data_IF_448861118702
#
_entry.id   IF_448861118702
#
_cell.length_a   1.000
_cell.length_b   1.000
_cell.length_c   1.000
_cell.angle_alpha   90.00
_cell.angle_beta   90.00
_cell.angle_gamma   90.00
#
_symmetry.space_group_name_H-M   'P 1'
#
loop_
_entity.id
_entity.type
_entity.pdbx_description
1 polymer ?
#
# COMPACT_ATOMS: atom_id res chain seq x y z
N UNK A 1 24.56 -15.57 -45.09
CA UNK A 1 25.15 -14.54 -43.59
C UNK A 1 24.05 -15.45 -42.69
N UNK A 2 24.47 -15.82 -41.66
CA UNK A 2 23.82 -16.46 -40.42
C UNK A 2 23.41 -14.81 -39.54
N UNK A 3 22.48 -14.58 -39.36
CA UNK A 3 22.20 -13.46 -38.76
C UNK A 3 21.94 -14.13 -36.84
N UNK A 4 22.92 -13.32 -36.10
CA UNK A 4 23.13 -13.35 -34.78
C UNK A 4 22.63 -12.68 -33.68
N UNK A 5 22.13 -11.04 -34.40
CA UNK A 5 21.06 -10.49 -33.76
C UNK A 5 19.54 -10.30 -34.95
N UNK A 6 18.82 -9.76 -33.86
CA UNK A 6 17.48 -9.42 -34.84
C UNK A 6 17.03 -8.69 -34.00
N UNK A 7 16.88 -7.30 -34.64
CA UNK A 7 16.28 -6.30 -34.82
C UNK A 7 14.82 -5.65 -34.64
N UNK A 8 14.67 -5.37 -33.23
CA UNK A 8 12.91 -5.06 -33.11
C UNK A 8 12.43 -4.42 -34.04
N UNK A 9 11.34 -4.17 -34.38
CA UNK A 9 10.47 -3.41 -35.22
C UNK A 9 9.71 -2.62 -34.31
N UNK A 10 8.46 -1.84 -34.87
CA UNK A 10 7.64 -0.93 -34.01
C UNK A 10 7.00 -1.84 -33.17
N UNK A 11 5.71 -2.63 -34.53
CA UNK A 11 4.91 -3.65 -34.06
C UNK A 11 5.67 -5.08 -33.49
N UNK A 12 7.27 -5.55 -33.19
CA UNK A 12 7.33 -5.85 -31.90
C UNK A 12 7.37 -5.63 -30.25
N UNK A 13 6.81 -4.37 -30.10
CA UNK A 13 7.05 -3.62 -29.20
C UNK A 13 6.15 -2.93 -28.74
N UNK A 14 5.30 -3.30 -27.87
CA UNK A 14 4.02 -2.88 -26.89
C UNK A 14 4.82 -2.22 -25.86
N UNK A 15 4.72 -1.23 -25.55
CA UNK A 15 5.52 0.11 -24.70
C UNK A 15 3.78 0.54 -23.63
N UNK A 16 4.05 0.22 -22.77
CA UNK A 16 3.16 0.83 -21.73
C UNK A 16 1.92 0.30 -21.58
N UNK A 17 2.04 -1.17 -21.29
CA UNK A 17 1.13 -1.96 -20.64
C UNK A 17 1.12 -1.56 -19.42
N UNK A 18 -0.24 -0.65 -18.63
CA UNK A 18 -0.73 -0.64 -17.16
C UNK A 18 -1.16 -1.47 -16.30
N UNK A 19 -0.70 -2.79 -15.97
CA UNK A 19 -1.48 -3.35 -14.94
C UNK A 19 -1.62 -2.62 -13.68
N UNK A 20 -2.88 -2.67 -13.24
CA UNK A 20 -3.42 -2.34 -11.78
C UNK A 20 -3.22 -3.90 -10.96
N UNK A 21 -2.23 -3.93 -10.19
CA UNK A 21 -2.06 -4.96 -8.79
C UNK A 21 -2.50 -4.83 -7.68
N UNK A 22 -3.84 -5.47 -7.77
CA UNK A 22 -4.11 -5.44 -6.05
C UNK A 22 -3.64 -6.25 -5.00
N UNK A 23 -3.45 -6.07 -3.91
CA UNK A 23 -2.99 -7.41 -2.80
C UNK A 23 -3.22 -6.88 -1.11
N UNK A 24 -3.48 -7.71 -0.40
CA UNK A 24 -3.29 -7.89 0.78
C UNK A 24 -2.79 -6.46 1.24
N UNK A 25 -2.64 -5.70 2.55
CA UNK A 25 -1.89 -4.82 3.05
C UNK A 25 -0.98 -5.31 3.93
N UNK A 26 -2.09 -5.85 4.60
CA UNK A 26 -1.68 -6.97 6.00
C UNK A 26 -0.42 -7.48 6.23
N UNK A 27 0.48 -7.90 7.02
CA UNK A 27 1.39 -8.75 7.51
C UNK A 27 0.89 -10.23 6.87
N UNK A 28 1.85 -10.42 6.62
CA UNK A 28 1.58 -12.11 6.51
C UNK A 28 0.64 -12.33 5.40
N UNK A 29 0.51 -11.04 4.26
CA UNK A 29 -0.32 -11.26 3.29
C UNK A 29 -2.12 -11.71 3.99
N UNK A 30 -1.97 -11.49 4.74
CA UNK A 30 -3.41 -11.13 5.63
C UNK A 30 -4.89 -10.14 4.95
N UNK A 31 -5.40 -10.67 4.74
CA UNK A 31 -6.90 -9.86 4.79
C UNK A 31 -8.49 -10.76 4.98
N UNK A 32 -9.26 -10.24 4.92
CA UNK A 32 -9.51 -8.72 6.30
C UNK A 32 -8.54 -9.33 7.53
N UNK A 33 -7.73 -8.29 8.20
CA UNK A 33 -7.03 -7.99 9.51
C UNK A 33 -8.02 -8.28 10.50
N UNK A 34 -7.71 -9.49 11.60
CA UNK A 34 -8.82 -10.54 12.00
C UNK A 34 -8.10 -11.01 13.16
N UNK A 35 -8.47 -10.33 14.88
CA UNK A 35 -7.83 -10.92 15.78
C UNK A 35 -7.90 -12.53 15.58
N UNK A 36 -7.43 -13.43 15.55
CA UNK A 36 -6.97 -15.12 15.75
C UNK A 36 -6.37 -15.81 17.07
N UNK A 37 -6.74 -16.74 17.05
CA UNK A 37 -6.05 -17.78 18.08
C UNK A 37 -4.33 -18.24 17.97
N UNK A 38 -4.29 -17.72 16.80
CA UNK A 38 -2.43 -17.78 16.44
C UNK A 38 -1.73 -17.07 16.51
N UNK A 39 -2.27 -15.57 17.50
CA UNK A 39 -1.22 -15.06 18.21
C UNK A 39 -1.60 -13.62 16.88
N UNK A 40 -1.76 -13.51 15.86
CA UNK A 40 -2.26 -12.06 15.36
C UNK A 40 -3.68 -11.51 16.07
N UNK A 41 -3.81 -10.05 15.49
CA UNK A 41 -4.56 -9.43 16.35
C UNK A 41 -3.91 -7.44 16.79
N UNK A 42 -4.60 -7.26 17.16
CA UNK A 42 -4.21 -5.55 17.50
C UNK A 42 -3.71 -5.20 18.53
N UNK A 43 -2.36 -5.58 18.84
CA UNK A 43 -1.78 -5.67 19.76
C UNK A 43 -1.06 -3.95 19.53
N UNK A 44 -0.84 -3.28 20.95
CA UNK A 44 -0.03 -2.17 21.83
C UNK A 44 0.98 -2.56 22.50
N UNK A 45 1.98 -2.13 22.49
CA UNK A 45 3.28 -1.85 23.96
C UNK A 45 2.87 -1.13 24.67
N UNK A 46 3.05 -1.41 25.75
CA UNK A 46 2.42 -0.44 27.21
C UNK A 46 4.19 0.61 27.07
N UNK A 47 5.26 0.32 26.83
CA UNK A 47 6.08 1.26 26.50
C UNK A 47 5.97 2.25 25.80
N UNK A 48 5.49 2.42 24.71
CA UNK A 48 4.93 3.36 24.10
C UNK A 48 4.42 4.30 24.38
N UNK A 49 3.70 4.15 26.08
CA UNK A 49 2.35 4.99 27.11
C UNK A 49 3.97 6.02 27.73
N UNK A 50 5.28 6.05 27.87
CA UNK A 50 6.06 6.70 27.99
C UNK A 50 7.36 7.40 27.43
N UNK A 51 7.01 6.71 25.84
CA UNK A 51 8.11 7.14 24.92
C UNK A 51 6.94 8.38 23.87
N UNK A 52 6.13 7.65 23.14
CA UNK A 52 5.50 8.58 21.77
C UNK A 52 4.04 8.25 22.39
N UNK A 53 3.63 7.83 23.31
CA UNK A 53 2.19 7.59 23.65
C UNK A 53 1.52 9.23 24.64
N UNK A 54 2.34 10.52 24.19
CA UNK A 54 1.77 11.50 24.19
C UNK A 54 1.50 12.07 22.86
N UNK A 55 1.76 11.36 21.94
CA UNK A 55 1.24 12.03 20.44
C UNK A 55 0.70 10.86 19.34
N UNK A 56 1.18 9.89 19.46
CA UNK A 56 0.65 8.86 18.27
C UNK A 56 0.60 7.30 19.29
N UNK A 57 -0.28 6.03 18.93
CA UNK A 57 -0.12 5.13 19.17
C UNK A 57 0.09 4.00 17.83
N UNK A 58 1.05 3.05 18.01
CA UNK A 58 1.26 2.35 17.22
C UNK A 58 0.58 0.38 17.42
N UNK A 59 -0.41 0.16 16.46
CA UNK A 59 -0.93 -1.08 16.17
C UNK A 59 -0.51 -1.77 15.83
N UNK A 60 0.70 -3.36 16.35
CA UNK A 60 1.24 -4.13 15.75
C UNK A 60 -0.20 -5.60 15.44
N UNK A 61 0.93 -6.56 14.62
CA UNK A 61 -0.19 -7.54 14.20
C UNK A 61 0.45 -8.62 15.23
N UNK A 62 1.52 -8.89 16.20
CA UNK A 62 1.61 -9.58 17.52
C UNK A 62 1.98 -8.78 18.20
N UNK A 63 2.02 -9.48 19.44
CA UNK A 63 2.31 -8.87 20.84
C UNK A 63 3.59 -8.99 20.62
N UNK A 64 3.88 -7.49 20.27
CA UNK A 64 5.71 -7.07 20.68
C UNK A 64 6.52 -7.21 21.66
N UNK A 65 6.54 -7.26 22.92
CA UNK A 65 6.67 -7.70 23.85
C UNK A 65 7.62 -9.46 23.94
N UNK A 66 6.50 -10.16 23.10
CA UNK A 66 6.80 -11.76 23.26
C UNK A 66 7.00 -12.11 21.53
N UNK A 67 6.83 -11.48 20.54
CA UNK A 67 7.09 -11.90 19.45
C UNK A 67 8.04 -10.92 18.83
N UNK A 68 9.18 -11.36 18.36
CA UNK A 68 10.39 -10.52 17.45
C UNK A 68 9.26 -10.20 16.07
N UNK A 69 8.69 -11.39 15.23
CA UNK A 69 8.06 -10.48 14.09
C UNK A 69 6.82 -9.81 14.38
N UNK A 70 6.53 -8.98 15.48
CA UNK A 70 5.73 -7.97 15.98
C UNK A 70 6.09 -6.89 14.76
N UNK A 71 5.18 -6.82 13.85
CA UNK A 71 5.36 -5.43 12.89
C UNK A 71 4.12 -4.41 12.74
N UNK A 72 4.49 -3.47 12.80
CA UNK A 72 3.49 -2.09 12.97
C UNK A 72 2.61 -2.11 11.81
N UNK A 73 1.36 -2.14 11.99
CA UNK A 73 0.50 -2.02 10.80
C UNK A 73 -0.04 -1.02 10.67
N UNK A 74 -0.43 -0.01 11.49
CA UNK A 74 -0.58 1.47 11.46
C UNK A 74 -0.46 1.98 12.68
N UNK A 75 -0.43 3.32 12.34
CA UNK A 75 -0.22 4.21 13.64
C UNK A 75 -1.82 5.23 13.98
N UNK A 76 -1.73 5.12 15.11
CA UNK A 76 -3.28 6.00 15.64
C UNK A 76 -2.55 7.61 16.76
N UNK A 77 -3.42 8.79 16.13
CA UNK A 77 -3.10 9.96 15.93
C UNK A 77 -4.01 10.94 16.93
N UNK A 78 -4.60 11.69 17.86
CA UNK A 78 -5.16 12.33 18.23
C UNK A 78 -4.62 14.39 17.73
N UNK A 79 -5.24 14.56 17.14
CA UNK A 79 -4.85 15.97 16.96
C UNK A 79 -5.93 17.05 17.39
N UNK A 80 -6.09 18.09 17.87
CA UNK A 80 -7.04 19.61 18.11
C UNK A 80 -6.26 20.65 18.07
N UNK A 81 -7.09 21.30 17.19
CA UNK A 81 -6.29 22.73 16.82
C UNK A 81 -6.33 23.74 18.35
N UNK A 82 -6.33 24.06 19.30
CA UNK A 82 -6.04 24.10 20.47
C UNK A 82 -5.48 23.63 21.18
N UNK A 83 -5.02 22.53 21.11
CA UNK A 83 -4.22 22.00 21.87
C UNK A 83 -5.13 21.28 23.25
N UNK A 84 -6.61 21.25 22.98
CA UNK A 84 -7.21 20.63 24.18
C UNK A 84 -7.05 18.62 23.90
N UNK A 85 -7.65 17.97 25.11
CA UNK A 85 -7.07 16.82 25.18
C UNK A 85 -5.41 15.97 25.83
N UNK A 86 -4.49 17.49 25.82
CA UNK A 86 -3.26 17.32 25.84
C UNK A 86 -2.45 18.24 26.98
N UNK A 87 -1.56 17.85 27.99
CA UNK A 87 -0.82 18.85 29.19
C UNK A 87 0.05 19.28 28.14
N UNK A 88 0.47 20.54 28.12
CA UNK A 88 1.81 21.07 27.43
C UNK A 88 2.59 20.52 28.08
N UNK A 89 4.04 20.83 27.90
CA UNK A 89 5.32 20.42 29.01
C UNK A 89 5.53 21.71 29.49
N UNK A 90 5.25 21.84 30.80
CA UNK A 90 5.62 23.21 32.14
C UNK A 90 6.79 23.36 31.90
N UNK A 91 7.84 22.42 31.72
CA UNK A 91 8.96 22.74 31.96
C UNK A 91 9.76 22.97 30.79
N UNK A 92 9.13 23.60 29.78
CA UNK A 92 9.69 23.97 28.40
C UNK A 92 10.12 25.88 28.91
N UNK A 93 11.51 26.20 28.06
CA UNK A 93 11.77 27.30 28.20
C UNK A 93 10.73 28.31 27.47
N UNK A 94 9.87 29.15 28.48
CA UNK A 94 9.09 30.15 27.69
C UNK A 94 7.87 29.90 27.95
N UNK A 95 7.20 29.10 29.55
CA UNK A 95 6.14 29.07 29.81
C UNK A 95 4.72 28.57 28.85
N UNK A 96 5.16 28.09 27.57
CA UNK A 96 4.77 27.36 26.73
C UNK A 96 3.30 26.48 26.64
N UNK A 97 2.15 27.10 27.55
CA UNK A 97 1.60 26.01 28.27
C UNK A 97 0.13 25.57 27.08
N UNK A 98 0.61 26.92 26.20
CA UNK A 98 -0.06 26.11 24.63
C UNK A 98 0.64 25.17 23.53
N UNK A 99 1.53 25.21 23.82
CA UNK A 99 2.53 24.13 22.79
C UNK A 99 1.97 22.16 23.45
N UNK A 100 0.80 22.34 23.20
CA UNK A 100 0.41 20.88 23.49
C UNK A 100 1.04 19.81 22.37
N UNK A 101 0.98 18.22 22.83
CA UNK A 101 0.85 17.55 21.74
C UNK A 101 -0.03 17.34 20.92
N UNK A 102 -1.17 17.16 21.37
CA UNK A 102 -2.51 17.49 20.31
C UNK A 102 -2.58 18.38 19.79
N UNK A 103 -1.80 19.38 19.98
CA UNK A 103 -1.65 21.34 18.52
C UNK A 103 -0.70 20.58 17.65
N UNK A 104 0.35 20.13 18.01
CA UNK A 104 1.82 19.32 17.41
C UNK A 104 0.91 18.47 16.05
N UNK A 105 0.04 17.74 17.02
CA UNK A 105 -0.23 16.71 15.82
C UNK A 105 -1.30 17.17 15.05
N UNK A 106 -2.13 17.89 15.26
CA UNK A 106 -2.99 18.64 14.54
C UNK A 106 -2.36 19.16 13.52
N UNK A 107 -1.47 20.47 13.62
CA UNK A 107 -0.76 20.98 12.40
C UNK A 107 0.19 20.68 11.79
N UNK A 108 0.44 19.22 11.97
CA UNK A 108 1.57 18.38 11.32
C UNK A 108 0.46 17.88 10.16
N UNK A 109 -0.89 17.40 10.20
CA UNK A 109 -1.57 16.75 9.38
C UNK A 109 -2.14 17.74 8.48
N UNK A 110 -2.66 19.15 9.37
CA UNK A 110 -3.11 20.04 8.38
C UNK A 110 -1.91 20.53 7.32
N UNK A 111 -0.80 20.36 7.84
CA UNK A 111 0.40 20.92 6.62
C UNK A 111 1.04 20.19 5.53
N UNK A 112 0.17 18.89 6.11
CA UNK A 112 0.87 17.79 4.53
C UNK A 112 -1.01 17.45 4.01
N UNK A 113 -1.77 17.85 4.46
CA UNK A 113 -3.16 16.97 4.07
C UNK A 113 -3.97 18.20 3.52
N UNK A 114 -3.88 19.58 4.07
CA UNK A 114 -4.34 20.94 3.75
C UNK A 114 -3.63 21.71 2.77
N UNK A 115 -4.46 22.47 1.72
CA UNK A 115 -3.78 23.49 1.49
C UNK A 115 -3.57 24.20 2.54
N UNK A 116 -2.30 25.40 1.69
CA UNK A 116 -1.92 26.68 2.67
C UNK A 116 -2.60 27.17 3.29
N UNK A 117 -3.91 27.39 2.56
CA UNK A 117 -4.59 28.42 2.84
C UNK A 117 -5.78 27.93 4.42
N UNK A 118 -6.04 27.18 4.12
CA UNK A 118 -6.90 26.76 4.67
C UNK A 118 -6.27 26.45 6.36
N UNK A 119 -6.98 26.45 7.35
CA UNK A 119 -6.81 26.22 8.92
C UNK A 119 -7.58 25.06 9.59
N UNK A 120 -8.92 24.48 8.70
CA UNK A 120 -9.42 23.39 9.30
C UNK A 120 -10.00 22.11 8.65
N UNK A 121 -10.00 21.32 9.48
CA UNK A 121 -10.71 20.17 8.70
C UNK A 121 -11.88 20.05 8.58
N UNK A 122 -12.82 20.04 7.27
CA UNK A 122 -13.83 19.97 7.02
C UNK A 122 -14.33 18.41 6.53
N UNK A 123 -15.31 18.23 7.14
CA UNK A 123 -16.91 17.08 6.93
C UNK A 123 -17.71 17.64 6.10
N UNK A 124 -17.68 17.35 5.25
CA UNK A 124 -18.99 17.37 4.78
C UNK A 124 -19.25 18.90 4.64
N UNK A 125 -20.23 19.49 5.72
CA UNK A 125 -20.29 20.70 6.11
C UNK A 125 -20.14 21.50 7.04
N UNK A 126 -19.11 20.41 8.10
CA UNK A 126 -18.81 20.67 9.23
C UNK A 126 -17.39 20.97 9.57
N UNK A 127 -17.01 21.86 10.09
CA UNK A 127 -15.74 22.01 10.41
C UNK A 127 -15.44 21.19 11.87
N UNK A 128 -14.18 20.80 11.73
CA UNK A 128 -13.77 19.90 12.93
C UNK A 128 -12.64 20.77 13.69
N UNK A 129 -12.34 21.20 15.06
CA UNK A 129 -11.24 21.31 15.66
C UNK A 129 -10.46 20.32 16.04
N UNK A 130 -11.21 19.32 16.03
CA UNK A 130 -10.30 17.87 16.80
C UNK A 130 -10.36 16.63 15.55
N UNK A 131 -9.33 16.07 15.61
CA UNK A 131 -9.35 14.99 15.00
C UNK A 131 -8.60 13.38 15.23
N UNK A 132 -9.23 12.78 14.69
CA UNK A 132 -8.59 11.30 14.99
C UNK A 132 -7.81 10.71 13.39
N UNK A 133 -6.95 10.31 13.61
CA UNK A 133 -5.90 10.17 12.79
C UNK A 133 -5.60 8.84 12.46
N UNK A 134 -5.55 7.73 11.66
CA UNK A 134 -5.13 6.46 11.56
C UNK A 134 -3.95 6.57 10.05
N UNK A 135 -2.88 6.29 10.38
CA UNK A 135 -1.20 6.37 9.43
C UNK A 135 -1.28 4.87 9.51
N UNK A 136 -1.67 4.35 7.63
CA UNK A 136 -1.06 2.85 7.80
C UNK A 136 0.07 3.19 7.40
N UNK A 137 1.17 2.10 7.88
CA UNK A 137 2.71 2.40 7.90
C UNK A 137 2.94 2.29 6.10
N UNK A 138 4.12 3.09 5.78
CA UNK A 138 3.95 2.84 4.40
C UNK A 138 5.17 1.20 3.91
N UNK A 139 5.45 0.69 4.74
CA UNK A 139 6.19 -0.72 5.15
C UNK A 139 5.20 -1.79 3.83
N UNK A 140 3.62 -1.37 4.08
CA UNK A 140 2.24 -2.14 3.78
C UNK A 140 1.89 -1.77 3.00
N UNK A 141 2.43 -0.56 1.72
CA UNK A 141 1.43 -0.23 0.94
C UNK A 141 2.78 0.30 -0.25
N UNK A 142 2.87 0.15 -1.69
CA UNK A 142 4.28 0.76 -2.37
C UNK A 142 3.54 2.27 -2.72
N UNK A 143 2.42 2.02 -3.74
CA UNK A 143 2.06 3.47 -4.46
C UNK A 143 0.91 3.85 -3.29
N UNK A 144 -0.45 2.90 -3.58
CA UNK A 144 -1.54 4.00 -2.98
C UNK A 144 -2.41 3.04 -2.25
N UNK A 145 -3.34 2.81 -1.30
CA UNK A 145 -4.04 2.00 -0.65
C UNK A 145 -5.46 2.19 -1.88
N UNK A 146 -6.21 0.73 -2.12
CA UNK A 146 -6.97 0.66 -3.14
C UNK A 146 -8.56 1.02 -2.48
N UNK A 147 -8.75 1.98 -3.10
CA UNK A 147 -10.53 2.93 -2.72
C UNK A 147 -11.16 1.89 -2.95
N UNK A 148 -12.37 2.34 -2.48
CA UNK A 148 -13.40 1.23 -2.29
C UNK A 148 -13.64 -0.17 -1.43
N UNK A 149 -12.04 -0.33 -1.19
CA UNK A 149 -11.99 -1.75 -1.13
C UNK A 149 -11.22 -1.94 0.48
N UNK A 150 -11.43 -0.90 1.32
CA UNK A 150 -10.97 -1.16 2.61
C UNK A 150 -12.37 -0.82 3.27
N UNK A 151 -11.95 -1.62 4.75
CA UNK A 151 -13.37 -1.22 5.99
C UNK A 151 -12.97 -2.01 6.79
N UNK A 152 -13.01 -0.81 7.74
CA UNK A 152 -12.95 -0.47 9.05
C UNK A 152 -14.31 -0.87 10.05
N UNK A 153 -13.93 -1.10 10.93
CA UNK A 153 -14.66 -1.32 12.28
C UNK A 153 -14.86 -1.27 13.62
N UNK A 154 -15.01 0.10 14.20
CA UNK A 154 -14.54 0.15 15.27
C UNK A 154 -15.91 0.42 16.28
N UNK A 155 -15.53 -0.38 18.08
CA UNK A 155 -16.23 -0.38 18.67
C UNK A 155 -16.86 0.86 18.89
N UNK A 156 -18.67 0.59 19.01
CA UNK A 156 -19.54 1.58 19.37
C UNK A 156 -20.03 1.56 21.12
N UNK A 157 -20.86 1.93 21.54
CA UNK A 157 -21.37 2.12 22.68
C UNK A 157 -20.79 3.01 23.94
N UNK A 158 -21.60 2.94 24.72
CA UNK A 158 -21.32 4.09 25.88
C UNK A 158 -19.53 4.46 26.81
N UNK A 159 -19.92 5.72 27.03
CA UNK A 159 -18.75 6.32 27.35
C UNK A 159 -18.23 5.59 29.19
N UNK A 160 -18.89 4.64 29.38
CA UNK A 160 -18.57 4.33 31.08
C UNK A 160 -17.98 3.03 30.93
N UNK A 161 -17.43 2.50 30.10
CA UNK A 161 -15.86 1.42 29.84
C UNK A 161 -15.20 1.66 29.05
N UNK A 162 -13.96 1.71 29.09
CA UNK A 162 -13.08 1.30 28.59
C UNK A 162 -13.38 -0.38 27.68
N UNK A 163 -13.61 -0.50 27.10
CA UNK A 163 -14.06 -2.11 26.72
C UNK A 163 -13.29 -2.12 25.78
N UNK A 164 -12.27 -3.61 26.20
CA UNK A 164 -11.25 -3.81 25.40
C UNK A 164 -12.41 -5.12 24.54
N UNK A 165 -13.49 -5.10 24.88
CA UNK A 165 -14.79 -6.28 24.43
C UNK A 165 -15.79 -4.69 24.14
N UNK A 166 -15.95 -4.53 22.85
CA UNK A 166 -17.43 -4.27 22.49
C UNK A 166 -17.94 -4.58 21.40
N UNK A 167 -19.49 -5.76 22.07
CA UNK A 167 -20.15 -6.63 21.08
C UNK A 167 -20.99 -5.62 19.97
N UNK A 168 -20.28 -4.45 20.46
CA UNK A 168 -21.42 -3.06 19.21
C UNK A 168 -20.16 -2.70 18.11
N UNK A 169 -20.15 -2.70 17.32
CA UNK A 169 -19.75 -1.58 16.30
C UNK A 169 -20.24 -0.88 15.17
N UNK A 170 -19.15 -0.10 14.94
CA UNK A 170 -19.77 0.85 13.68
C UNK A 170 -18.51 0.22 12.17
N UNK A 171 -19.19 0.38 11.06
CA UNK A 171 -18.32 0.06 10.43
C UNK A 171 -18.29 1.22 9.18
N UNK A 172 -16.95 1.73 9.30
CA UNK A 172 -16.82 2.63 7.73
C UNK A 172 -15.49 2.30 6.38
N UNK A 173 -16.35 2.34 5.76
CA UNK A 173 -15.86 2.54 4.33
C UNK A 173 -15.63 3.81 3.93
N UNK A 174 -15.12 4.20 2.28
CA UNK A 174 -14.86 5.20 1.52
C UNK A 174 -15.94 5.39 0.60
N UNK A 175 -16.48 6.07 0.06
CA UNK A 175 -17.83 6.60 -1.19
C UNK A 175 -17.07 6.35 -2.33
N UNK A 176 -15.96 5.62 -2.17
CA UNK A 176 -15.42 5.71 -4.12
C UNK A 176 -16.12 4.74 -4.32
N UNK A 177 -16.45 3.27 -3.58
CA UNK A 177 -17.43 2.31 -3.79
C UNK A 177 -18.68 2.31 -4.72
N UNK A 178 -19.57 3.61 -4.10
CA UNK A 178 -20.43 3.97 -4.42
C UNK A 178 -20.83 4.94 -5.22
N UNK A 179 -19.15 5.01 -6.00
CA UNK A 179 -19.83 6.09 -7.37
C UNK A 179 -19.17 7.38 -7.13
N UNK A 180 -18.59 7.91 -5.67
CA UNK A 180 -18.27 9.26 -5.67
C UNK A 180 -16.78 9.54 -6.21
N UNK A 181 -16.67 10.56 -7.15
CA UNK A 181 -15.60 10.61 -7.62
C UNK A 181 -14.74 11.44 -6.92
N UNK A 182 -13.20 11.23 -6.66
CA UNK A 182 -12.51 12.02 -5.21
C UNK A 182 -12.52 13.50 -5.48
N UNK A 183 -12.53 14.25 -4.63
CA UNK A 183 -12.00 15.59 -4.87
C UNK A 183 -10.53 15.50 -5.00
N UNK A 184 -9.63 16.80 -5.14
CA UNK A 184 -8.27 17.14 -5.61
C UNK A 184 -7.93 17.81 -4.71
N UNK A 185 -6.98 17.91 -3.90
CA UNK A 185 -6.54 18.75 -2.12
C UNK A 185 -5.05 18.59 -2.58
N UNK A 186 -4.24 19.58 -2.31
CA UNK A 186 -2.84 19.29 -2.22
C UNK A 186 -2.02 18.27 -2.07
N UNK A 187 -2.26 17.33 -1.43
CA UNK A 187 -2.20 16.01 -0.74
C UNK A 187 -2.55 14.76 -1.44
N UNK A 188 -3.27 14.84 -3.00
CA UNK A 188 -3.45 14.44 -3.53
C UNK A 188 -5.20 14.31 -3.35
N UNK A 189 -5.61 12.80 -4.12
CA UNK A 189 -6.87 12.01 -4.10
C UNK A 189 -7.74 12.53 -2.53
N UNK A 190 -8.76 12.64 -2.19
CA UNK A 190 -9.70 12.67 -1.02
C UNK A 190 -11.19 12.30 -1.34
N UNK A 191 -11.67 10.91 -0.74
CA UNK A 191 -12.46 10.35 -0.37
C UNK A 191 -13.60 10.99 1.04
N UNK A 192 -14.71 11.06 1.03
CA UNK A 192 -15.59 10.74 2.36
C UNK A 192 -15.52 9.82 2.77
N UNK A 193 -15.22 9.43 3.97
CA UNK A 193 -15.82 8.41 4.94
C UNK A 193 -16.85 8.48 5.53
N UNK A 194 -17.46 7.15 5.71
CA UNK A 194 -18.85 7.04 5.81
C UNK A 194 -19.19 5.78 6.24
N UNK A 195 -20.22 5.84 7.46
CA UNK A 195 -20.66 4.24 7.83
C UNK A 195 -21.12 3.26 6.66
N UNK A 196 -20.86 2.08 6.37
CA UNK A 196 -21.30 1.82 5.53
C UNK A 196 -20.12 0.37 5.29
N UNK A 197 -20.76 -0.99 4.70
CA UNK A 197 -20.00 -2.16 4.94
C UNK A 197 -20.35 -2.22 3.21
N UNK A 198 -18.84 -3.84 2.74
CA UNK A 198 -19.38 -4.16 1.17
C UNK A 198 -18.89 -3.26 0.41
N UNK A 199 -18.52 -1.91 0.32
CA UNK A 199 -18.32 -0.92 -0.46
C UNK A 199 -19.65 0.10 -1.04
N UNK A 200 -20.66 -0.16 0.60
CA UNK A 200 -22.23 0.88 0.06
C UNK A 200 -22.39 1.29 1.15
N UNK A 201 -22.00 2.60 1.03
CA UNK A 201 -22.36 3.69 2.05
C UNK A 201 -24.07 3.62 2.58
N UNK A 202 -23.77 3.86 4.02
CA UNK A 202 -24.78 3.88 4.62
C UNK A 202 -25.82 4.82 5.06
N UNK A 203 -25.16 5.77 5.21
CA UNK A 203 -24.99 7.48 5.88
C UNK A 203 -24.46 8.63 4.67
N UNK A 204 -25.04 9.60 4.92
CA UNK A 204 -25.02 11.01 4.41
C UNK A 204 -23.70 11.69 4.97
N UNK A 205 -23.60 10.88 6.51
CA UNK A 205 -23.12 11.71 7.44
C UNK A 205 -21.63 11.10 7.07
N UNK A 206 -20.74 12.38 6.83
CA UNK A 206 -19.56 12.15 6.34
C UNK A 206 -18.47 12.09 7.74
N UNK A 207 -18.15 11.22 8.23
CA UNK A 207 -17.59 10.85 9.71
C UNK A 207 -15.60 11.37 9.28
N UNK A 208 -15.76 11.13 8.18
CA UNK A 208 -14.00 11.25 7.79
C UNK A 208 -13.61 11.65 6.52
N UNK A 209 -12.29 11.65 5.94
CA UNK A 209 -11.59 11.68 5.14
C UNK A 209 -10.38 11.19 4.88
N UNK A 210 -10.31 10.05 3.45
CA UNK A 210 -9.75 9.22 3.36
C UNK A 210 -8.69 9.84 2.18
N UNK A 211 -7.30 9.61 2.52
CA UNK A 211 -6.41 10.08 1.52
C UNK A 211 -5.35 8.74 1.37
N UNK A 212 -5.63 8.25 0.19
CA UNK A 212 -5.35 6.78 -0.68
C UNK A 212 -3.86 6.55 -0.77
N UNK A 213 -3.39 7.94 -1.28
CA UNK A 213 -1.90 8.15 -1.80
C UNK A 213 -1.17 8.16 -0.18
N UNK A 214 -1.43 9.11 0.76
CA UNK A 214 -0.83 8.70 2.22
C UNK A 214 -0.84 7.61 2.51
N UNK A 215 -1.85 7.37 2.49
CA UNK A 215 -2.32 5.95 3.42
C UNK A 215 -3.04 6.82 4.74
N UNK A 216 -3.46 7.49 4.79
CA UNK A 216 -4.10 8.30 5.72
C UNK A 216 -5.42 8.31 5.86
N UNK A 217 -6.21 7.94 6.77
CA UNK A 217 -7.75 8.28 7.32
C UNK A 217 -7.40 9.39 8.83
N UNK A 218 -8.68 10.30 8.33
CA UNK A 218 -8.68 11.10 8.86
C UNK A 218 -10.03 10.95 9.47
N UNK A 219 -10.61 10.91 10.98
CA UNK A 219 -11.80 11.01 11.42
C UNK A 219 -12.10 12.13 12.48
N UNK A 220 -13.53 12.48 12.08
CA UNK A 220 -13.90 13.51 13.21
C UNK A 220 -14.49 13.63 14.23
N UNK A 221 -13.42 13.70 15.52
CA UNK A 221 -13.42 13.32 16.54
C UNK A 221 -14.64 13.18 17.55
N UNK A 222 -15.34 14.68 17.10
CA UNK A 222 -16.71 15.17 17.42
C UNK A 222 -17.83 14.02 17.56
N UNK A 223 -17.95 13.72 16.21
CA UNK A 223 -19.03 12.47 15.62
C UNK A 223 -18.87 11.35 15.85
N UNK A 224 -17.71 10.87 16.39
CA UNK A 224 -17.12 10.14 17.05
C UNK A 224 -17.33 9.53 18.26
N UNK A 225 -17.08 10.95 19.00
CA UNK A 225 -17.80 11.19 20.32
C UNK A 225 -19.61 10.90 20.54
N UNK A 226 -19.98 11.42 19.55
CA UNK A 226 -21.37 11.91 19.69
C UNK A 226 -22.69 10.13 19.19
N UNK A 227 -21.39 10.05 18.33
CA UNK A 227 -22.44 8.58 17.29
C UNK A 227 -21.90 7.58 17.26
N UNK A 228 -20.90 7.27 18.20
CA UNK A 228 -20.21 6.09 18.82
C UNK A 228 -20.31 5.61 19.75
N UNK A 229 -19.98 7.18 20.71
CA UNK A 229 -20.20 6.84 21.98
C UNK A 229 -18.71 7.22 22.89
N UNK A 230 -17.32 7.23 21.59
CA UNK A 230 -16.34 6.95 22.46
C UNK A 230 -15.93 8.02 23.64
N UNK A 231 -15.62 8.13 24.44
CA UNK A 231 -14.79 8.70 25.77
C UNK A 231 -13.88 9.32 25.58
N UNK A 232 -13.62 10.55 24.34
CA UNK A 232 -13.31 11.31 23.84
C UNK A 232 -13.10 12.55 25.29
N UNK A 233 -12.17 12.75 25.37
CA UNK A 233 -11.83 14.37 26.60
C UNK A 233 -11.23 15.37 25.59
N UNK A 234 -11.38 15.85 25.29
CA UNK A 234 -11.20 17.30 24.61
C UNK A 234 -11.55 18.67 25.45
N UNK A 235 -11.28 18.23 26.89
CA UNK A 235 -10.93 19.45 28.39
C UNK A 235 -9.41 19.89 27.88
N UNK A 236 -9.43 21.16 28.32
CA UNK A 236 -8.19 21.78 28.50
C UNK A 236 -6.96 21.16 29.85
N UNK A 237 -5.66 21.47 29.13
CA UNK A 237 -4.96 20.66 30.34
C UNK A 237 -5.10 19.47 31.00
N UNK A 238 -5.99 18.92 29.96
CA UNK A 238 -5.92 17.70 30.58
C UNK A 238 -5.49 16.16 29.69
N UNK A 239 -4.16 15.35 30.14
CA UNK A 239 -3.67 14.34 29.17
C UNK A 239 -4.77 12.87 29.01
N UNK A 240 -5.27 13.29 28.18
CA UNK A 240 -6.61 12.49 27.87
C UNK A 240 -6.07 10.84 26.89
N UNK A 241 -4.91 11.42 26.20
CA UNK A 241 -4.47 10.42 25.48
C UNK A 241 -5.60 10.03 24.21
N UNK A 242 -6.74 10.81 23.44
CA UNK A 242 -7.99 9.85 23.18
C UNK A 242 -7.15 8.85 21.91
N UNK A 243 -5.82 9.11 21.60
CA UNK A 243 -5.70 7.77 20.61
C UNK A 243 -5.28 6.72 20.76
N UNK A 244 -5.33 6.32 22.23
CA UNK A 244 -5.48 5.20 22.94
C UNK A 244 -6.29 4.41 22.91
N UNK A 245 -7.50 5.47 23.66
CA UNK A 245 -8.94 5.33 23.50
C UNK A 245 -9.38 4.67 22.14
N UNK A 246 -8.80 5.48 21.16
CA UNK A 246 -9.57 4.72 19.63
C UNK A 246 -8.58 3.48 19.57
N UNK A 247 -7.46 3.28 19.90
CA UNK A 247 -6.89 1.99 19.52
C UNK A 247 -7.55 0.89 20.55
N UNK A 248 -8.03 1.16 21.36
CA UNK A 248 -8.70 0.26 21.95
C UNK A 248 -10.01 -0.06 22.03
N UNK A 249 -11.01 0.81 20.74
CA UNK A 249 -12.07 0.93 20.28
C UNK A 249 -11.74 -0.24 19.02
N UNK A 250 -10.78 0.23 17.85
CA UNK A 250 -10.43 -0.65 16.79
C UNK A 250 -10.05 -2.16 17.22
N UNK A 251 -9.36 -2.41 18.40
CA UNK A 251 -8.61 -3.55 18.66
C UNK A 251 -10.28 -4.32 19.19
N UNK A 252 -11.12 -3.76 19.99
CA UNK A 252 -11.99 -4.29 20.73
C UNK A 252 -13.07 -4.96 19.36
N UNK A 253 -13.07 -4.11 18.18
CA UNK A 253 -13.98 -4.49 17.23
C UNK A 253 -13.50 -5.40 16.06
N UNK A 254 -11.41 -5.75 16.77
CA UNK A 254 -10.83 -6.86 15.64
C UNK A 254 -11.36 -7.10 14.40
N UNK A 255 -11.55 -5.87 13.49
CA UNK A 255 -11.42 -5.65 12.02
C UNK A 255 -10.78 -5.05 11.46
N UNK A 256 -10.34 -5.45 10.18
CA UNK A 256 -10.00 -3.92 8.84
C UNK A 256 -9.58 -5.08 8.07
N UNK A 257 -9.93 -4.66 6.94
CA UNK A 257 -9.79 -5.15 5.50
C UNK A 257 -9.14 -4.20 4.80
N UNK A 258 -8.41 -4.03 4.16
CA UNK A 258 -7.49 -3.05 3.25
C UNK A 258 -6.67 -4.03 2.02
N UNK A 259 -7.19 -3.20 1.20
CA UNK A 259 -6.24 -3.68 -0.02
C UNK A 259 -4.88 -2.73 -0.83
N UNK A 260 -3.75 -2.83 -0.80
CA UNK A 260 -3.12 -1.91 -1.98
C UNK A 260 -3.00 -1.87 -3.38
N UNK A 261 -3.11 -0.96 -3.67
CA UNK A 261 -2.76 -0.78 -5.32
C UNK A 261 -2.00 -0.15 -5.87
N UNK A 262 -0.99 -1.23 -6.27
CA UNK A 262 -0.02 -0.48 -7.77
C UNK A 262 -0.40 -1.01 -9.17
N UNK A 263 0.20 0.42 -10.08
CA UNK A 263 0.13 0.13 -11.12
C UNK A 263 1.45 -0.06 -11.65
N UNK A 264 1.49 -1.58 -12.39
CA UNK A 264 3.29 -1.56 -12.68
C UNK A 264 3.23 -1.63 -14.69
N UNK A 265 3.71 -0.78 -14.66
CA UNK A 265 4.01 -0.50 -16.22
C UNK A 265 4.66 -1.37 -16.14
N UNK A 266 4.51 -2.20 -17.43
CA UNK A 266 5.38 -3.21 -18.40
C UNK A 266 5.59 -2.69 -19.56
N UNK A 267 6.47 -3.02 -20.77
CA UNK A 267 6.95 -3.39 -21.74
C UNK A 267 7.53 -4.52 -22.59
N UNK A 268 6.24 -4.97 -23.10
CA UNK A 268 5.97 -5.98 -23.79
C UNK A 268 6.79 -6.18 -25.43
N UNK A 269 8.03 -7.19 -25.11
CA UNK A 269 8.76 -7.70 -26.79
C UNK A 269 8.40 -9.17 -26.99
N UNK A 270 8.19 -9.12 -28.44
CA UNK A 270 7.73 -10.24 -29.29
C UNK A 270 9.05 -10.77 -30.64
N UNK A 271 9.75 -11.15 -29.79
CA UNK A 271 10.61 -11.98 -30.46
C UNK A 271 10.32 -12.91 -31.10
N UNK A 272 9.77 -12.54 -32.90
CA UNK A 272 9.52 -13.35 -33.54
C UNK A 272 10.65 -14.52 -34.30
N UNK A 273 10.92 -15.37 -34.52
CA UNK A 273 11.67 -15.93 -35.04
C UNK A 273 11.09 -17.18 -36.16
N UNK A 274 11.17 -16.33 -37.53
CA UNK A 274 10.63 -16.83 -38.34
C UNK A 274 11.62 -18.25 -38.93
N UNK A 275 11.40 -19.15 -39.93
CA UNK A 275 11.61 -20.24 -40.26
C UNK A 275 13.18 -20.02 -40.84
N UNK A 276 13.58 -19.25 -41.73
CA UNK A 276 14.69 -19.08 -42.19
C UNK A 276 15.81 -18.32 -41.07
N UNK A 277 15.24 -18.34 -39.69
CA UNK A 277 16.42 -17.33 -38.72
C UNK A 277 16.76 -18.52 -37.81
N UNK A 278 18.13 -18.22 -37.53
CA UNK A 278 18.73 -18.99 -36.20
C UNK A 278 18.43 -20.28 -36.23
N UNK A 279 18.87 -21.06 -37.31
CA UNK A 279 18.88 -22.32 -37.32
C UNK A 279 20.16 -22.89 -37.16
N UNK A 280 21.55 -22.14 -37.18
CA UNK A 280 22.54 -22.69 -36.57
C UNK A 280 22.88 -21.75 -35.26
N UNK A 281 24.44 -22.69 -34.17
CA UNK A 281 24.38 -22.24 -33.37
C UNK A 281 26.17 -21.88 -33.34
N UNK A 282 26.45 -21.27 -32.32
CA UNK A 282 27.82 -20.74 -32.53
C UNK A 282 29.04 -21.08 -31.14
N UNK A 283 27.57 -22.23 -31.14
CA UNK A 283 28.37 -23.29 -29.50
C UNK A 283 29.80 -24.27 -29.99
N UNK A 284 31.09 -24.00 -29.41
CA UNK A 284 32.14 -24.90 -29.84
C UNK A 284 32.13 -26.37 -29.92
N UNK A 285 31.11 -26.57 -29.82
CA UNK A 285 30.39 -28.07 -30.16
C UNK A 285 29.87 -28.18 -31.36
N UNK A 286 29.47 -27.32 -31.79
CA UNK A 286 28.26 -27.41 -33.54
C UNK A 286 29.86 -27.40 -34.77
N UNK A 287 30.62 -26.68 -34.29
CA UNK A 287 31.49 -26.84 -35.39
C UNK A 287 33.13 -27.58 -35.36
N UNK A 288 34.10 -28.07 -35.90
CA UNK A 288 35.32 -28.71 -35.80
C UNK A 288 36.45 -27.51 -35.51
N UNK A 289 37.16 -27.09 -34.16
CA UNK A 289 37.70 -25.95 -33.99
C UNK A 289 38.52 -25.73 -34.77
N UNK A 290 39.06 -26.31 -35.53
CA UNK A 290 40.28 -25.90 -36.14
C UNK A 290 39.92 -25.68 -37.90
N UNK A 291 38.65 -26.14 -38.59
CA UNK A 291 38.47 -26.07 -39.96
C UNK A 291 37.49 -25.09 -40.32
N UNK A 292 36.76 -25.45 -38.82
CA UNK A 292 34.79 -24.36 -39.26
C UNK A 292 34.18 -24.92 -39.66
N UNK A 293 34.10 -26.78 -40.43
CA UNK A 293 33.55 -27.85 -40.40
C UNK A 293 32.52 -27.99 -39.49
N UNK A 294 31.24 -28.44 -39.95
CA UNK A 294 30.34 -28.92 -38.77
C UNK A 294 30.75 -30.42 -38.07
N UNK A 295 30.78 -30.09 -37.15
CA UNK A 295 31.29 -31.98 -36.09
C UNK A 295 30.52 -32.71 -36.42
N UNK A 296 29.01 -32.71 -36.67
CA UNK A 296 28.36 -33.79 -36.95
C UNK A 296 27.30 -33.46 -38.74
N UNK A 297 27.43 -34.35 -39.54
CA UNK A 297 27.34 -34.51 -41.12
C UNK A 297 25.98 -34.47 -41.20
N UNK A 298 25.34 -35.13 -40.18
CA UNK A 298 23.75 -34.51 -40.25
C UNK A 298 22.78 -33.53 -40.15
N UNK A 299 23.89 -32.29 -39.72
CA UNK A 299 23.54 -31.25 -39.31
C UNK A 299 24.05 -30.28 -40.53
N UNK A 300 24.34 -30.43 -41.76
CA UNK A 300 24.49 -29.78 -42.89
C UNK A 300 23.61 -29.29 -43.71
N UNK A 301 22.46 -29.93 -44.00
CA UNK A 301 21.05 -29.84 -44.46
C UNK A 301 20.28 -29.51 -43.49
N UNK A 302 20.39 -30.54 -42.27
CA UNK A 302 19.08 -30.28 -40.86
C UNK A 302 19.64 -30.17 -39.80
N UNK A 303 20.08 -28.55 -39.54
CA UNK A 303 20.78 -28.46 -37.93
C UNK A 303 19.50 -28.90 -36.97
N UNK A 304 19.67 -29.40 -36.14
CA UNK A 304 18.33 -28.98 -34.99
C UNK A 304 19.43 -28.53 -34.06
N UNK A 305 19.08 -27.01 -34.05
CA UNK A 305 19.64 -26.58 -32.81
C UNK A 305 18.42 -25.95 -32.00
N UNK A 306 18.75 -25.45 -30.20
CA UNK A 306 17.78 -25.42 -29.55
C UNK A 306 17.59 -23.88 -29.11
N UNK A 307 17.28 -22.60 -28.78
CA UNK A 307 17.01 -21.39 -28.08
C UNK A 307 16.77 -22.40 -26.64
N UNK A 308 17.70 -21.54 -25.80
CA UNK A 308 17.62 -21.81 -24.34
C UNK A 308 17.81 -20.34 -23.54
N UNK A 309 18.20 -19.50 -24.39
CA UNK A 309 18.44 -18.07 -23.48
C UNK A 309 18.08 -17.00 -24.70
N UNK A 310 18.01 -15.90 -23.87
CA UNK A 310 17.84 -15.26 -25.11
C UNK A 310 17.85 -13.68 -24.51
N UNK A 311 19.50 -13.15 -25.11
CA UNK A 311 19.96 -11.54 -24.50
C UNK A 311 19.29 -10.93 -25.44
N UNK A 312 19.48 -9.42 -24.48
CA UNK A 312 18.64 -8.28 -24.88
C UNK A 312 19.95 -7.33 -25.13
N UNK A 313 20.20 -6.81 -26.41
CA UNK A 313 21.30 -5.73 -26.68
C UNK A 313 20.87 -4.63 -26.67
N UNK A 314 22.10 -3.24 -26.57
CA UNK A 314 21.21 -1.82 -26.69
C UNK A 314 21.98 -2.06 -28.26
N UNK A 315 22.12 -1.01 -29.04
CA UNK A 315 22.80 -0.03 -29.74
C UNK A 315 23.97 0.27 -30.09
N UNK A 316 24.58 0.30 -28.72
CA UNK A 316 25.94 -0.09 -28.76
C UNK A 316 26.18 -1.67 -28.06
N UNK A 317 25.74 -2.32 -28.58
CA UNK A 317 25.79 -3.99 -27.89
C UNK A 317 26.27 -4.21 -26.85
N UNK A 318 25.80 -3.39 -25.75
CA UNK A 318 26.13 -4.02 -24.03
C UNK A 318 24.05 -4.73 -23.91
N UNK A 319 24.93 -5.81 -23.36
CA UNK A 319 23.57 -6.16 -22.81
C UNK A 319 23.08 -6.10 -21.60
N UNK A 320 21.76 -5.54 -21.65
CA UNK A 320 20.83 -4.96 -21.17
C UNK A 320 19.99 -5.87 -19.99
N UNK A 321 19.76 -6.77 -20.91
CA UNK A 321 18.78 -8.37 -20.26
C UNK A 321 19.06 -9.81 -20.15
N UNK A 322 18.82 -10.75 -19.47
CA UNK A 322 19.14 -12.13 -20.52
C UNK A 322 17.86 -12.70 -19.94
N UNK A 323 17.35 -13.35 -20.13
CA UNK A 323 16.17 -14.49 -19.94
C UNK A 323 16.09 -15.86 -20.13
N UNK A 324 16.36 -16.88 -19.63
CA UNK A 324 16.42 -18.56 -19.95
C UNK A 324 14.71 -18.55 -20.06
N UNK A 325 14.45 -20.18 -21.02
CA UNK A 325 13.52 -20.17 -21.06
C UNK A 325 13.88 -21.72 -20.25
N UNK A 326 12.29 -21.89 -19.71
CA UNK A 326 11.90 -23.12 -18.66
C UNK A 326 12.19 -24.29 -19.77
N UNK A 327 12.08 -24.73 -21.02
CA UNK A 327 12.36 -25.63 -21.81
C UNK A 327 13.17 -25.12 -23.07
N UNK A 328 14.33 -25.59 -23.20
CA UNK A 328 14.62 -25.21 -24.87
C UNK A 328 14.20 -25.28 -25.77
N UNK A 329 13.53 -24.51 -26.70
CA UNK A 329 12.86 -24.59 -28.28
C UNK A 329 13.37 -24.99 -28.84
N UNK A 330 13.04 -26.44 -29.39
CA UNK A 330 13.60 -26.69 -30.83
C UNK A 330 13.41 -25.90 -31.82
N UNK A 331 14.36 -25.52 -32.85
CA UNK A 331 14.38 -24.14 -34.20
C UNK A 331 14.72 -25.42 -35.29
N UNK A 332 14.32 -25.70 -36.58
CA UNK A 332 14.63 -25.90 -37.63
C UNK A 332 14.22 -24.83 -39.04
N UNK A 333 14.34 -25.18 -39.83
CA UNK A 333 13.90 -25.11 -41.56
C UNK A 333 11.79 -24.52 -41.45
N UNK A 334 11.68 -25.86 -40.61
CA UNK A 334 9.97 -25.82 -40.69
C UNK A 334 9.62 -25.35 -38.95
N UNK A 335 9.79 -24.68 -38.48
CA UNK A 335 9.48 -24.22 -37.19
C UNK A 335 9.84 -23.41 -37.19
N UNK A 336 8.73 -22.44 -36.27
CA UNK A 336 8.95 -20.76 -35.93
C UNK A 336 9.02 -20.82 -34.54
N UNK A 337 8.96 -19.54 -34.24
CA UNK A 337 8.81 -19.48 -32.73
C UNK A 337 8.09 -17.94 -32.23
N UNK A 338 7.38 -18.11 -31.51
CA UNK A 338 7.24 -16.41 -31.08
C UNK A 338 7.79 -16.74 -29.51
N UNK A 339 8.38 -15.58 -29.02
CA UNK A 339 8.69 -15.12 -27.59
C UNK A 339 8.11 -14.06 -26.89
N UNK A 340 7.34 -14.62 -25.51
CA UNK A 340 7.34 -12.86 -25.42
C UNK A 340 7.79 -12.89 -24.48
N UNK A 341 8.89 -11.54 -24.07
CA UNK A 341 10.11 -11.15 -22.95
C UNK A 341 8.76 -10.25 -22.41
N UNK A 342 8.81 -9.39 -21.30
CA UNK A 342 7.97 -9.13 -20.38
C UNK A 342 9.28 -8.31 -19.20
N UNK A 343 9.14 -7.11 -19.26
CA UNK A 343 9.88 -6.25 -18.88
C UNK A 343 9.05 -5.42 -17.54
N UNK A 344 9.35 -5.45 -16.47
CA UNK A 344 8.43 -4.78 -15.48
C UNK A 344 9.37 -3.73 -14.63
N UNK A 345 9.01 -2.39 -14.85
CA UNK A 345 9.49 -1.44 -14.12
C UNK A 345 8.86 -0.71 -12.92
#
# INVERSE_FOLDING_TARGET
MAEIYKNFTQDDIIVGDIQTISQPIWSENINPYVANTTGIGFFTASSQLSQSGDYYMNVYNRNPQTDANAAVQFAIAYGNKQGSGSIGDANTVGNNANDTPSRAIYSQYRNMLLPPTDNVFTFGTTDSNEILAINLSRARFRQKIDPGNWELRIGSGSAGTIATWSSSYSTFIDASGAGEDPSISAAGRVYGVYSGSGGVTQSNTQYGLFYPDQGIVVFHAGLMRSNLGMPINSGSAVQARNHVTMSLRVSASGYFAARSEEKVTSTHYFVRVTNKQFNFSNNPTFVTGSTGTFLHSSMLRNPSVYISTIGMYDDRNRLVAVAKLSKPLLKSFNREALIKVKLDF
#
